data_IF_840978349154
#
_entry.id   IF_840978349154
#
_cell.length_a   1.000
_cell.length_b   1.000
_cell.length_c   1.000
_cell.angle_alpha   90.00
_cell.angle_beta   90.00
_cell.angle_gamma   90.00
#
_symmetry.space_group_name_H-M   'P 1'
#
loop_
_entity.id
_entity.type
_entity.pdbx_description
1 polymer ?
#
# COMPACT_ATOMS: atom_id res chain seq x y z
N UNK A 1 19.35 29.38 12.42
CA UNK A 1 18.22 29.49 13.20
C UNK A 1 17.66 27.97 13.29
N UNK A 2 18.11 26.82 13.89
CA UNK A 2 17.64 25.65 13.80
C UNK A 2 16.64 25.59 14.76
N UNK A 3 15.03 25.88 13.89
CA UNK A 3 14.08 25.43 14.75
C UNK A 3 14.08 24.21 15.76
N UNK A 4 14.05 24.28 17.17
CA UNK A 4 14.34 23.06 17.63
C UNK A 4 12.37 22.65 17.87
N UNK A 5 12.15 21.53 16.76
CA UNK A 5 10.91 20.82 17.30
C UNK A 5 10.82 20.61 18.95
N UNK A 6 9.57 20.91 19.84
CA UNK A 6 9.40 20.90 21.13
C UNK A 6 9.98 19.44 21.47
N UNK A 7 10.93 18.63 22.47
CA UNK A 7 11.06 17.42 22.21
C UNK A 7 9.14 16.81 23.17
N UNK A 8 8.88 15.89 21.92
CA UNK A 8 7.64 14.92 22.61
C UNK A 8 8.04 14.22 23.75
N UNK A 9 6.88 14.21 24.38
CA UNK A 9 6.99 13.08 25.58
C UNK A 9 7.29 11.49 24.98
N UNK A 10 7.49 10.91 25.77
CA UNK A 10 7.71 9.11 25.52
C UNK A 10 6.23 8.66 24.94
N UNK A 11 5.31 9.09 25.66
CA UNK A 11 3.98 8.61 24.85
C UNK A 11 3.96 9.04 23.25
N UNK A 12 3.91 11.09 23.59
CA UNK A 12 3.33 11.59 22.10
C UNK A 12 4.37 11.29 21.18
N UNK A 13 5.76 10.69 21.48
CA UNK A 13 6.89 9.81 20.45
C UNK A 13 6.11 8.72 20.09
N UNK A 14 6.08 7.84 21.02
CA UNK A 14 5.30 6.60 20.12
C UNK A 14 4.12 6.56 19.29
N UNK A 15 3.24 7.52 20.04
CA UNK A 15 1.67 8.06 18.94
C UNK A 15 2.10 9.01 17.62
N UNK A 16 3.15 9.37 17.46
CA UNK A 16 3.61 10.07 16.17
C UNK A 16 4.33 8.76 15.65
N UNK A 17 4.86 7.48 15.71
CA UNK A 17 5.66 6.82 15.44
C UNK A 17 4.17 5.76 14.96
N UNK A 18 3.53 5.27 15.54
CA UNK A 18 2.72 4.54 15.58
C UNK A 18 1.57 4.96 14.42
N UNK A 19 1.60 6.30 14.15
CA UNK A 19 0.70 7.09 13.55
C UNK A 19 1.66 6.95 11.60
N UNK A 20 2.72 7.69 12.18
CA UNK A 20 3.09 7.13 11.23
C UNK A 20 3.32 5.83 9.94
N UNK A 21 3.45 4.72 11.12
CA UNK A 21 3.76 3.72 10.59
C UNK A 21 2.44 3.48 9.92
N UNK A 22 1.31 3.62 10.64
CA UNK A 22 -0.14 2.81 9.98
C UNK A 22 -0.81 3.73 8.99
N UNK A 23 0.20 5.00 8.62
CA UNK A 23 -0.52 5.87 7.46
C UNK A 23 0.11 4.90 6.52
N UNK A 24 1.64 5.00 6.69
CA UNK A 24 2.81 4.17 5.50
C UNK A 24 2.08 2.71 4.96
N UNK A 25 1.30 2.20 5.98
CA UNK A 25 0.42 0.83 5.53
C UNK A 25 -0.24 0.89 5.40
N UNK A 26 -1.37 2.24 5.21
CA UNK A 26 -2.68 2.40 4.57
C UNK A 26 -2.24 2.44 3.04
N UNK A 27 -1.32 4.32 2.96
CA UNK A 27 -0.79 4.22 2.16
C UNK A 27 -0.64 3.15 0.76
N UNK A 28 0.04 2.42 1.40
CA UNK A 28 -0.02 0.67 0.05
C UNK A 28 -0.68 -0.25 0.14
N UNK A 29 -2.19 0.21 0.27
CA UNK A 29 -3.68 -0.39 0.47
C UNK A 29 -4.44 0.46 -0.74
N UNK A 30 -4.22 0.60 -1.73
CA UNK A 30 -4.95 0.57 -3.10
C UNK A 30 -6.22 0.16 -2.59
N UNK A 31 -7.57 0.95 -2.41
CA UNK A 31 -8.75 0.35 -2.18
C UNK A 31 -9.30 0.13 -3.90
N UNK A 32 -10.21 -0.89 -4.30
CA UNK A 32 -11.10 -1.49 -5.57
C UNK A 32 -11.56 -0.11 -6.11
N UNK A 33 -11.70 0.66 -6.69
CA UNK A 33 -12.55 1.76 -7.14
C UNK A 33 -14.12 1.08 -7.06
N UNK A 34 -14.44 0.08 -7.39
CA UNK A 34 -15.75 -0.36 -7.57
C UNK A 34 -16.32 -0.70 -6.94
N UNK A 35 -15.99 -1.51 -5.66
CA UNK A 35 -16.77 -1.92 -4.57
C UNK A 35 -16.06 -1.48 -3.16
N UNK A 36 -15.05 -0.27 -3.35
CA UNK A 36 -14.23 -0.06 -2.37
C UNK A 36 -13.46 -1.08 -1.19
N UNK A 37 -13.94 -2.31 -1.83
CA UNK A 37 -12.62 -3.30 -0.50
C UNK A 37 -11.04 -3.10 -0.65
N UNK A 38 -10.62 -3.82 -0.33
CA UNK A 38 -9.07 -3.78 0.16
C UNK A 38 -8.88 -4.32 -0.45
N UNK A 39 -8.09 -4.97 -1.08
CA UNK A 39 -7.03 -6.16 -1.82
C UNK A 39 -6.63 -6.86 -0.61
N UNK A 40 -6.71 -8.30 -0.62
CA UNK A 40 -5.80 -8.79 0.41
C UNK A 40 -4.15 -8.95 -0.41
N UNK A 41 -3.39 -9.54 0.75
CA UNK A 41 -2.43 -10.21 0.05
C UNK A 41 -2.15 -11.44 -0.69
N UNK A 42 -1.31 -11.40 -2.08
CA UNK A 42 -1.99 -12.53 -2.51
C UNK A 42 -2.89 -12.49 -3.30
N UNK A 43 -3.30 -11.57 -3.45
CA UNK A 43 -4.73 -10.91 -4.31
C UNK A 43 -3.59 -10.44 -5.87
N UNK A 44 -4.76 -10.10 -6.59
CA UNK A 44 -4.29 -9.58 -8.35
C UNK A 44 -4.76 -8.42 -7.93
N UNK A 45 -4.23 -6.98 -8.33
CA UNK A 45 -5.26 -5.77 -8.88
C UNK A 45 -4.94 -5.62 -10.60
N UNK A 46 -5.55 -4.73 -10.75
CA UNK A 46 -5.60 -4.53 -11.95
C UNK A 46 -5.60 -3.32 -12.20
N UNK A 47 -4.61 -2.22 -13.00
CA UNK A 47 -4.68 -1.03 -13.18
C UNK A 47 -5.13 -0.25 -14.10
N UNK A 48 -5.58 0.51 -14.38
CA UNK A 48 -6.42 1.68 -15.67
C UNK A 48 -6.25 2.68 -15.59
N UNK A 49 -6.00 3.57 -16.15
CA UNK A 49 -5.49 4.93 -16.27
C UNK A 49 -5.65 6.24 -14.93
N UNK A 50 -7.42 5.51 -14.60
CA UNK A 50 -7.34 6.35 -12.96
C UNK A 50 -8.08 5.44 -12.32
N UNK A 51 -8.00 4.62 -12.15
CA UNK A 51 -8.58 3.54 -12.13
C UNK A 51 -7.85 1.94 -10.96
N UNK A 52 -7.61 1.49 -10.05
CA UNK A 52 -6.95 0.17 -9.66
C UNK A 52 -8.54 -0.89 -9.06
N UNK A 53 -8.74 -1.94 -9.67
CA UNK A 53 -9.74 -2.51 -9.23
C UNK A 53 -9.19 -3.93 -9.21
N UNK A 54 -9.80 -4.51 -8.21
CA UNK A 54 -9.37 -6.53 -7.37
C UNK A 54 -9.95 -7.21 -8.78
N UNK A 55 -9.08 -7.78 -8.56
CA UNK A 55 -9.92 -9.96 -9.55
C UNK A 55 -11.61 -10.11 -9.73
N UNK A 56 -12.01 -9.56 -8.78
CA UNK A 56 -13.38 -9.86 -8.71
C UNK A 56 -14.20 -8.97 -9.84
N UNK A 57 -13.72 -7.15 -9.59
CA UNK A 57 -14.89 -6.39 -10.22
C UNK A 57 -13.98 -6.46 -11.54
N UNK A 58 -12.57 -6.86 -12.28
CA UNK A 58 -12.03 -6.88 -13.50
C UNK A 58 -12.97 -7.44 -14.76
N UNK A 59 -13.94 -8.41 -14.19
CA UNK A 59 -14.70 -9.07 -15.36
C UNK A 59 -15.80 -8.33 -15.58
N UNK A 60 -15.95 -7.11 -14.82
CA UNK A 60 -17.30 -5.93 -15.17
C UNK A 60 -16.73 -4.92 -15.66
N UNK A 61 -15.17 -4.99 -16.11
CA UNK A 61 -14.64 -3.85 -16.97
C UNK A 61 -14.28 -4.54 -18.49
N UNK A 62 -14.61 -3.46 -19.64
CA UNK A 62 -13.72 -3.61 -20.97
C UNK A 62 -12.89 -2.95 -20.83
N UNK A 63 -12.04 -3.22 -21.44
CA UNK A 63 -10.59 -2.93 -21.79
C UNK A 63 -9.56 -4.08 -21.20
N UNK A 64 -8.25 -4.25 -22.01
CA UNK A 64 -7.28 -4.47 -20.84
C UNK A 64 -6.63 -3.66 -20.08
N UNK A 65 -6.35 -3.97 -18.80
CA UNK A 65 -5.43 -3.09 -17.78
C UNK A 65 -4.20 -2.67 -18.39
N UNK A 66 -3.90 -1.66 -17.89
CA UNK A 66 -2.34 -1.31 -18.29
C UNK A 66 -1.10 -1.90 -17.52
N UNK A 67 -1.42 -2.39 -16.28
CA UNK A 67 -1.21 -3.41 -15.33
C UNK A 67 -1.93 -4.25 -15.04
N UNK A 68 -1.13 -5.57 -14.31
CA UNK A 68 -1.53 -6.22 -13.29
C UNK A 68 -0.44 -6.53 -11.90
N UNK A 69 -0.72 -6.30 -10.94
CA UNK A 69 0.01 -6.40 -9.24
C UNK A 69 -0.47 -6.91 -8.76
N UNK A 70 0.34 -7.80 -8.12
CA UNK A 70 0.58 -8.75 -6.85
C UNK A 70 0.44 -7.77 -5.66
N UNK A 71 -1.01 -8.05 -4.70
CA UNK A 71 -0.72 -7.35 -3.77
C UNK A 71 0.71 -7.71 -2.91
N UNK A 72 1.27 -6.85 -2.24
CA UNK A 72 2.31 -8.19 -1.20
C UNK A 72 2.11 -7.19 -0.06
N UNK A 73 2.61 -8.37 0.76
CA UNK A 73 2.74 -7.56 2.10
C UNK A 73 3.83 -6.44 2.03
N UNK A 74 3.39 -5.55 3.58
CA UNK A 74 3.58 -4.35 3.34
C UNK A 74 5.56 -4.78 4.24
N UNK A 75 5.57 -5.72 4.36
CA UNK A 75 7.20 -6.42 4.84
C UNK A 75 8.25 -6.50 4.26
N UNK A 76 7.52 -6.62 2.55
CA UNK A 76 8.29 -7.04 1.04
C UNK A 76 9.73 -6.15 1.02
N UNK A 77 10.51 -6.65 1.07
CA UNK A 77 12.19 -5.95 0.55
C UNK A 77 12.09 -5.50 2.06
N UNK A 78 11.78 -5.30 3.20
CA UNK A 78 11.61 -5.10 4.48
C UNK A 78 12.90 -6.59 5.35
N UNK A 79 11.52 -7.44 5.06
CA UNK A 79 12.33 -8.92 6.26
C UNK A 79 13.56 -9.87 5.25
N UNK A 80 13.30 -9.36 4.21
CA UNK A 80 14.41 -10.79 3.33
C UNK A 80 15.36 -9.71 1.65
N UNK A 81 16.58 -9.66 1.87
CA UNK A 81 16.84 -9.34 0.41
C UNK A 81 16.82 -10.47 -0.36
N UNK A 82 15.72 -9.97 -1.30
CA UNK A 82 16.30 -10.85 -2.50
C UNK A 82 17.33 -10.63 -3.32
N UNK A 83 17.90 -11.69 -3.67
CA UNK A 83 19.06 -11.43 -4.75
C UNK A 83 18.71 -11.96 -5.97
N UNK A 84 19.02 -10.94 -7.22
CA UNK A 84 18.49 -11.20 -8.67
C UNK A 84 19.11 -12.43 -8.84
N UNK A 85 17.63 -12.80 -9.73
CA UNK A 85 18.14 -14.48 -10.67
C UNK A 85 19.40 -14.37 -11.12
N UNK A 86 20.36 -15.29 -11.40
CA UNK A 86 21.66 -15.14 -11.88
C UNK A 86 21.62 -15.53 -13.86
#
# INVERSE_FOLDING_TARGET
MARHAPALSEPDLELALLRKGVGALQSTRCRCADCGRTPLVGERTYRYARAVVCALCRPLRRGEPEAVELVRHSERGHTVRLRPAA
#
